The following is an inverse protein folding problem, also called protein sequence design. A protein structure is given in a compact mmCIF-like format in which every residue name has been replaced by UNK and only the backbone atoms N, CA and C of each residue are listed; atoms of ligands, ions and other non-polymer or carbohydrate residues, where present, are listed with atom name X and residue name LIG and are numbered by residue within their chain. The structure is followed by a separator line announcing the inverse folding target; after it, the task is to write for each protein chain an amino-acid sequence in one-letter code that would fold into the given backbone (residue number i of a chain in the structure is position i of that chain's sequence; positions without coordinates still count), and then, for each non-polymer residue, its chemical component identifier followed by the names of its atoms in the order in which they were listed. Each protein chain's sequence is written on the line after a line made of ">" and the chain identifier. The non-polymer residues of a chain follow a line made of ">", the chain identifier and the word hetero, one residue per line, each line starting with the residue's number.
data_IF_363376766948
#
_entry.id   IF_363376766948
#
_cell.length_a   1.000
_cell.length_b   1.000
_cell.length_c   1.000
_cell.angle_alpha   90.00
_cell.angle_beta   90.00
_cell.angle_gamma   90.00
#
_symmetry.space_group_name_H-M   'P 1'
#
loop_
_entity.id
_entity.type
_entity.pdbx_description
1 polymer ?
#
# COMPACT_ATOMS: atom_id res chain seq x y z
N UNK A 1 -18.63 8.19 20.01
CA UNK A 1 -18.66 9.59 19.12
C UNK A 1 -17.93 9.17 18.03
N UNK A 2 -18.41 8.35 17.57
CA UNK A 2 -17.59 8.52 16.38
C UNK A 2 -17.99 9.14 14.42
N UNK A 3 -18.06 10.94 15.23
CA UNK A 3 -18.14 11.67 13.78
C UNK A 3 -16.90 12.24 13.94
N UNK A 4 -17.32 12.09 12.13
CA UNK A 4 -16.04 12.94 11.67
C UNK A 4 -16.53 14.21 10.97
N UNK A 5 -15.55 15.49 11.55
CA UNK A 5 -15.43 16.45 10.57
C UNK A 5 -14.83 17.03 9.63
N UNK A 6 -15.07 16.48 8.50
CA UNK A 6 -14.25 16.71 7.43
C UNK A 6 -13.86 18.71 7.35
N UNK A 7 -12.99 18.86 7.58
CA UNK A 7 -12.49 20.84 7.99
C UNK A 7 -12.71 21.08 6.50
N UNK A 8 -12.34 20.66 5.62
CA UNK A 8 -12.43 21.45 4.09
C UNK A 8 -13.50 21.61 3.25
N UNK A 9 -14.47 20.32 3.68
CA UNK A 9 -15.64 20.08 3.64
C UNK A 9 -16.71 21.32 4.30
N UNK A 10 -16.48 21.14 5.60
CA UNK A 10 -17.17 22.32 6.44
C UNK A 10 -18.53 21.20 7.04
N UNK A 11 -18.49 20.24 6.91
CA UNK A 11 -19.34 19.15 6.88
C UNK A 11 -19.12 17.83 8.03
N UNK A 12 -19.52 17.64 9.25
CA UNK A 12 -20.06 16.23 9.54
C UNK A 12 -20.27 14.94 8.99
N UNK A 13 -19.93 14.07 9.33
CA UNK A 13 -21.04 12.63 9.06
C UNK A 13 -20.73 11.65 10.09
N UNK A 14 -21.95 10.40 10.36
CA UNK A 14 -21.86 10.38 11.80
C UNK A 14 -21.07 8.48 10.87
N UNK A 15 -20.19 7.70 11.48
CA UNK A 15 -19.86 6.54 10.97
C UNK A 15 -20.04 5.21 11.59
N UNK A 16 -21.38 6.35 12.58
CA UNK A 16 -22.34 4.74 13.27
C UNK A 16 -23.33 4.54 11.99
N UNK A 17 -23.80 5.25 11.43
CA UNK A 17 -24.92 5.09 10.45
C UNK A 17 -24.64 4.69 8.99
N UNK A 18 -24.97 3.69 8.67
CA UNK A 18 -24.78 2.56 7.50
C UNK A 18 -25.44 3.59 6.18
N UNK A 19 -24.43 3.97 5.11
CA UNK A 19 -24.35 4.26 4.53
C UNK A 19 -24.56 4.02 2.73
N UNK A 20 -23.99 2.94 2.84
CA UNK A 20 -23.92 1.73 1.81
C UNK A 20 -24.23 0.85 2.25
N UNK A 21 -24.76 -0.34 1.28
CA UNK A 21 -24.74 -1.66 1.36
C UNK A 21 -24.44 -2.38 0.52
N UNK A 22 -24.16 -3.72 1.04
CA UNK A 22 -23.82 -5.08 0.39
C UNK A 22 -23.76 -5.19 -0.83
N UNK A 23 -23.17 -5.59 -1.82
CA UNK A 23 -23.55 -5.19 -3.18
C UNK A 23 -23.07 -3.56 -3.79
N UNK A 24 -23.52 -3.10 -3.25
CA UNK A 24 -23.13 -1.53 -3.77
C UNK A 24 -21.92 -1.06 -4.25
N UNK A 25 -21.75 -0.47 -5.68
CA UNK A 25 -20.48 -0.27 -6.25
C UNK A 25 -20.56 1.26 -5.94
N UNK A 26 -19.01 1.68 -5.42
CA UNK A 26 -18.50 2.87 -5.25
C UNK A 26 -17.28 3.30 -5.71
N UNK A 27 -16.94 4.54 -5.63
CA UNK A 27 -15.96 4.72 -6.59
C UNK A 27 -14.96 5.62 -5.64
N UNK A 28 -13.85 5.68 -6.08
CA UNK A 28 -12.71 6.33 -5.40
C UNK A 28 -12.43 7.22 -6.16
N UNK A 29 -12.56 8.69 -5.90
CA UNK A 29 -12.38 10.25 -5.98
C UNK A 29 -11.09 10.57 -5.60
N UNK A 30 -10.29 11.12 -6.24
CA UNK A 30 -8.47 11.91 -6.02
C UNK A 30 -7.67 11.27 -6.59
N UNK A 31 -7.83 9.88 -6.45
CA UNK A 31 -6.78 9.36 -7.17
C UNK A 31 -6.85 8.28 -8.47
N UNK A 32 -7.27 6.93 -8.71
CA UNK A 32 -6.84 6.10 -9.69
C UNK A 32 -8.08 6.61 -10.66
N UNK A 33 -9.57 6.77 -9.50
CA UNK A 33 -11.09 6.90 -10.20
C UNK A 33 -11.60 5.53 -10.48
N UNK A 34 -10.94 4.09 -9.85
CA UNK A 34 -11.48 3.04 -9.16
C UNK A 34 -12.66 2.51 -8.73
N UNK A 35 -13.54 2.01 -9.10
CA UNK A 35 -14.90 1.39 -8.76
C UNK A 35 -14.62 0.08 -7.90
N UNK A 36 -15.52 0.01 -6.54
CA UNK A 36 -15.25 -0.73 -5.60
C UNK A 36 -16.92 -1.53 -5.71
N UNK A 37 -16.63 -2.88 -5.46
CA UNK A 37 -18.00 -3.45 -4.50
C UNK A 37 -17.62 -3.26 -3.39
N UNK A 38 -18.96 -2.87 -2.16
CA UNK A 38 -18.75 -3.73 -1.20
C UNK A 38 -19.23 -4.59 -0.93
N UNK A 39 -18.48 -5.77 -0.42
CA UNK A 39 -18.88 -7.23 -0.03
C UNK A 39 -19.14 -7.71 0.96
N UNK A 40 -18.73 -7.17 2.01
CA UNK A 40 -18.99 -6.89 3.24
C UNK A 40 -19.44 -5.91 4.25
N UNK A 41 -20.52 -5.93 5.59
CA UNK A 41 -20.37 -4.45 5.95
C UNK A 41 -20.21 -5.08 7.61
N UNK A 42 -19.52 -4.79 8.15
CA UNK A 42 -19.16 -4.62 9.58
C UNK A 42 -18.83 -4.01 10.72
N UNK A 43 -20.13 -4.21 11.92
CA UNK A 43 -20.59 -3.45 12.71
C UNK A 43 -19.72 -3.81 14.17
N UNK A 44 -19.58 -2.80 14.54
CA UNK A 44 -18.09 -3.44 15.60
C UNK A 44 -18.62 -1.98 16.68
N UNK A 45 -18.02 -1.90 18.24
CA UNK A 45 -17.92 -0.83 19.00
C UNK A 45 -17.41 0.53 19.05
N UNK A 46 -16.56 0.37 17.69
CA UNK A 46 -15.27 1.18 16.80
C UNK A 46 -16.20 2.04 15.68
N UNK A 47 -17.23 1.74 14.87
CA UNK A 47 -18.14 1.80 13.93
C UNK A 47 -18.33 0.89 13.10
N UNK A 48 -18.68 1.38 12.00
CA UNK A 48 -18.93 0.34 10.46
C UNK A 48 -17.40 0.46 9.53
N UNK A 49 -17.41 -0.34 9.41
CA UNK A 49 -15.93 -0.89 8.31
C UNK A 49 -17.04 -1.43 7.15
N UNK A 50 -16.55 -0.69 6.26
CA UNK A 50 -17.26 -1.61 4.43
C UNK A 50 -15.57 -2.40 4.30
N UNK A 51 -15.85 -3.14 3.70
CA UNK A 51 -14.98 -4.45 2.97
C UNK A 51 -15.05 -4.21 1.42
N UNK A 52 -14.17 -3.98 0.87
CA UNK A 52 -14.80 -3.38 -0.50
C UNK A 52 -13.26 -4.62 -1.36
N UNK A 53 -13.79 -4.37 -2.82
CA UNK A 53 -12.65 -5.05 -3.57
C UNK A 53 -13.17 -4.41 -4.81
N UNK A 54 -11.67 -4.53 -5.34
CA UNK A 54 -11.65 -3.42 -6.63
C UNK A 54 -12.18 -3.93 -7.89
N UNK A 55 -13.02 -3.56 -8.50
CA UNK A 55 -13.62 -4.14 -9.94
C UNK A 55 -12.67 -4.30 -11.11
N UNK A 56 -11.66 -3.56 -11.04
CA UNK A 56 -10.60 -4.11 -12.19
C UNK A 56 -9.35 -4.34 -11.40
N UNK A 57 -9.38 -4.09 -10.34
CA UNK A 57 -7.39 -5.18 -10.14
C UNK A 57 -7.78 -6.09 -8.97
N UNK A 58 -8.95 -6.40 -8.85
CA UNK A 58 -8.97 -7.24 -7.25
C UNK A 58 -8.67 -7.56 -6.50
N UNK A 59 -8.30 -6.55 -5.60
CA UNK A 59 -7.26 -5.90 -4.62
C UNK A 59 -8.63 -5.58 -3.84
N UNK A 60 -8.42 -6.01 -2.17
CA UNK A 60 -9.29 -5.59 -1.26
C UNK A 60 -8.49 -4.95 0.15
N UNK A 61 -9.78 -4.02 0.12
CA UNK A 61 -9.61 -2.52 0.88
C UNK A 61 -10.79 -2.75 1.64
N UNK A 62 -10.66 -1.83 2.62
CA UNK A 62 -11.46 -1.07 3.60
C UNK A 62 -11.58 0.57 3.82
N UNK A 63 -12.91 0.41 4.35
CA UNK A 63 -12.92 1.92 4.65
C UNK A 63 -14.23 1.93 5.57
N UNK A 64 -14.02 2.55 6.47
CA UNK A 64 -14.72 3.41 7.47
C UNK A 64 -15.82 4.63 7.21
N UNK A 65 -15.99 5.25 6.09
CA UNK A 65 -16.57 6.49 5.53
C UNK A 65 -17.09 6.40 4.29
N UNK A 66 -18.09 6.23 3.93
CA UNK A 66 -18.48 6.37 2.59
C UNK A 66 -19.30 7.58 2.42
N UNK A 67 -18.95 8.79 1.38
CA UNK A 67 -20.03 9.82 1.45
C UNK A 67 -21.01 9.81 -0.04
N UNK A 68 -21.95 9.96 0.04
CA UNK A 68 -22.54 10.59 -1.47
C UNK A 68 -21.98 11.35 -2.30
N UNK A 69 -21.63 11.09 -3.67
CA UNK A 69 -21.69 11.82 -4.74
C UNK A 69 -21.80 13.21 -4.53
N UNK A 70 -22.94 13.45 -4.66
CA UNK A 70 -23.77 14.76 -4.96
C UNK A 70 -22.85 15.84 -3.54
N UNK A 71 -22.16 15.09 -2.79
CA UNK A 71 -21.38 16.05 -1.46
C UNK A 71 -19.84 15.32 -1.58
N UNK A 72 -19.69 15.52 -2.94
CA UNK A 72 -18.05 14.88 -3.38
C UNK A 72 -17.16 16.55 -2.55
N UNK A 73 -16.35 15.73 -2.04
CA UNK A 73 -15.26 17.10 -1.54
C UNK A 73 -13.85 16.29 -1.93
N UNK A 74 -12.62 16.36 -2.04
CA UNK A 74 -11.54 16.07 -2.32
C UNK A 74 -11.45 14.80 -2.18
N UNK A 75 -10.65 13.86 -2.02
CA UNK A 75 -10.05 12.63 -2.02
C UNK A 75 -10.98 11.78 -0.81
N UNK A 76 -11.60 10.47 -1.58
CA UNK A 76 -12.17 9.14 -0.67
C UNK A 76 -13.25 8.63 -1.56
N UNK A 77 -14.13 7.58 -0.68
CA UNK A 77 -14.85 7.17 -1.74
C UNK A 77 -16.23 7.71 -1.04
N UNK A 78 -17.38 7.14 -2.95
CA UNK A 78 -18.17 7.91 -2.77
C UNK A 78 -19.21 6.63 -3.31
N UNK A 79 -20.41 6.62 -3.17
CA UNK A 79 -21.70 6.27 -3.73
C UNK A 79 -22.50 7.37 -4.56
N UNK A 80 -22.80 7.00 -5.71
CA UNK A 80 -23.70 7.65 -6.56
C UNK A 80 -25.08 7.68 -5.91
N UNK A 81 -25.76 8.87 -4.96
CA UNK A 81 -26.98 8.79 -3.66
C UNK A 81 -28.04 9.21 -5.15
N UNK A 82 -27.87 9.48 -6.55
CA UNK A 82 -28.87 9.78 -7.29
C UNK A 82 -29.09 8.67 -8.39
N UNK A 83 -28.48 7.77 -8.58
CA UNK A 83 -28.62 6.30 -9.04
C UNK A 83 -27.50 4.74 -8.73
N UNK A 84 -28.17 4.99 -7.64
CA UNK A 84 -27.08 3.84 -6.92
C UNK A 84 -27.32 1.75 -8.01
N UNK A 85 -25.56 1.79 -8.22
CA UNK A 85 -25.73 1.00 -9.12
C UNK A 85 -25.05 -0.66 -7.84
N UNK A 86 -26.01 -1.76 -8.30
CA UNK A 86 -25.98 -2.59 -7.43
C UNK A 86 -25.04 -3.60 -8.44
N UNK A 87 -24.68 -4.67 -8.03
CA UNK A 87 -24.22 -5.99 -8.70
C UNK A 87 -24.95 -7.09 -7.89
N UNK A 88 -24.78 -8.01 -8.67
CA UNK A 88 -25.51 -9.19 -8.59
C UNK A 88 -24.54 -10.15 -7.35
N UNK A 89 -25.41 -10.94 -6.26
CA UNK A 89 -24.38 -11.75 -5.23
C UNK A 89 -23.94 -12.58 -5.84
N UNK A 90 -24.17 -13.34 -7.64
CA UNK A 90 -23.45 -14.25 -7.99
C UNK A 90 -21.98 -13.74 -8.39
N UNK A 91 -21.94 -12.57 -9.25
CA UNK A 91 -21.19 -11.56 -9.63
C UNK A 91 -20.34 -11.12 -8.63
N UNK A 92 -20.76 -10.73 -7.68
CA UNK A 92 -19.95 -10.70 -6.43
C UNK A 92 -19.03 -11.42 -5.92
N UNK A 93 -19.68 -12.80 -5.60
CA UNK A 93 -19.18 -14.12 -5.17
C UNK A 93 -18.26 -14.34 -6.04
N UNK A 94 -18.27 -14.24 -6.92
CA UNK A 94 -17.49 -14.75 -8.43
C UNK A 94 -16.17 -13.92 -8.33
N UNK A 95 -16.45 -12.57 -8.32
CA UNK A 95 -15.22 -11.52 -8.03
C UNK A 95 -14.31 -11.67 -6.81
N UNK A 96 -15.29 -12.22 -5.76
CA UNK A 96 -14.33 -12.78 -4.61
C UNK A 96 -13.68 -13.68 -5.02
N UNK A 97 -13.90 -14.65 -5.26
CA UNK A 97 -13.26 -16.11 -5.92
C UNK A 97 -11.80 -15.09 -6.59
N UNK A 98 -12.08 -14.40 -7.18
CA UNK A 98 -11.04 -14.48 -7.85
C UNK A 98 -10.14 -13.53 -7.54
N UNK A 99 -10.39 -12.46 -6.49
CA UNK A 99 -9.77 -11.64 -5.56
C UNK A 99 -8.42 -12.53 -4.95
N UNK A 100 -9.24 -13.60 -4.20
CA UNK A 100 -8.84 -14.15 -3.00
C UNK A 100 -7.76 -14.70 -4.26
N UNK A 101 -7.91 -15.42 -5.00
CA UNK A 101 -7.22 -16.39 -5.98
C UNK A 101 -5.53 -15.52 -5.58
N UNK A 102 -5.66 -14.52 -6.52
CA UNK A 102 -4.66 -13.57 -7.09
C UNK A 102 -4.28 -13.18 -5.35
N UNK A 103 -4.54 -12.70 -4.33
CA UNK A 103 -4.10 -12.72 -3.30
C UNK A 103 -3.54 -13.45 -2.77
N UNK A 104 -3.78 -14.36 -2.84
CA UNK A 104 -2.78 -16.08 -2.93
C UNK A 104 -1.80 -16.55 -3.39
N UNK A 105 -1.90 -16.14 -4.85
CA UNK A 105 -0.32 -15.86 -5.88
C UNK A 105 0.27 -15.03 -5.66
N UNK A 106 0.01 -14.13 -4.95
CA UNK A 106 0.93 -13.06 -4.80
C UNK A 106 1.54 -13.22 -3.07
N UNK A 107 1.24 -13.46 -2.33
CA UNK A 107 1.33 -14.13 -1.12
C UNK A 107 2.26 -15.04 -1.51
N UNK A 108 2.37 -15.62 -1.83
CA UNK A 108 3.25 -16.82 -2.75
C UNK A 108 4.34 -16.61 -3.19
N UNK A 109 4.73 -15.65 -3.89
CA UNK A 109 5.62 -15.27 -4.96
C UNK A 109 6.36 -14.18 -3.53
N UNK A 110 5.51 -13.75 -2.81
CA UNK A 110 6.21 -12.55 -2.02
C UNK A 110 6.93 -13.81 -0.94
N UNK A 111 6.56 -14.81 -0.60
CA UNK A 111 6.86 -15.80 0.65
C UNK A 111 8.01 -16.47 -0.22
N UNK A 112 8.27 -16.52 -1.50
CA UNK A 112 9.18 -17.25 -2.07
C UNK A 112 10.56 -16.33 -2.42
N UNK A 113 10.00 -14.85 -2.66
CA UNK A 113 11.41 -13.81 -2.65
C UNK A 113 11.65 -13.72 -1.64
N UNK A 114 11.21 -13.55 -0.57
CA UNK A 114 11.67 -13.48 0.76
C UNK A 114 12.56 -14.69 1.14
N UNK A 115 12.17 -15.86 1.12
CA UNK A 115 12.97 -17.15 1.45
C UNK A 115 13.96 -17.13 0.69
N UNK A 116 14.28 -16.68 -0.95
CA UNK A 116 15.70 -16.37 -1.18
C UNK A 116 16.47 -15.03 -1.32
N UNK A 117 15.86 -14.07 -0.69
CA UNK A 117 16.28 -13.27 0.19
C UNK A 117 17.06 -13.83 1.24
N UNK A 118 16.49 -14.43 2.14
CA UNK A 118 16.85 -14.88 3.30
C UNK A 118 18.32 -15.58 3.10
N UNK A 119 18.01 -16.45 2.32
CA UNK A 119 19.38 -17.75 1.68
C UNK A 119 20.25 -16.81 1.01
N UNK A 120 20.20 -15.74 -0.06
CA UNK A 120 21.46 -15.18 -0.24
C UNK A 120 21.87 -14.26 1.13
N UNK A 121 21.03 -13.59 1.74
CA UNK A 121 21.13 -12.92 2.98
C UNK A 121 22.63 -13.63 4.33
N UNK A 122 21.84 -15.20 4.09
CA UNK A 122 22.75 -15.95 4.43
C UNK A 122 24.27 -17.12 3.98
N UNK A 123 24.01 -16.87 3.12
CA UNK A 123 25.47 -16.96 1.92
C UNK A 123 26.16 -15.86 2.34
N UNK A 124 25.96 -14.20 1.88
CA UNK A 124 26.59 -13.40 1.81
C UNK A 124 27.16 -12.81 3.63
N UNK A 125 26.39 -13.23 4.10
CA UNK A 125 27.00 -13.18 5.64
C UNK A 125 28.25 -14.23 5.84
N UNK A 126 28.09 -15.06 5.50
CA UNK A 126 29.18 -16.52 5.71
C UNK A 126 30.48 -15.99 5.02
N UNK A 127 30.38 -15.20 3.69
CA UNK A 127 31.10 -14.88 2.60
C UNK A 127 32.00 -13.54 3.03
N UNK A 128 30.69 -12.59 3.64
CA UNK A 128 31.22 -11.67 4.68
C UNK A 128 32.55 -11.43 5.65
N UNK A 129 31.88 -12.12 6.82
CA UNK A 129 32.70 -12.69 7.84
C UNK A 129 33.94 -13.07 7.99
N UNK A 130 34.89 -13.97 7.22
CA UNK A 130 36.35 -13.59 7.25
C UNK A 130 36.94 -12.34 6.11
N UNK A 131 36.55 -11.16 5.30
CA UNK A 131 36.62 -10.22 5.00
C UNK A 131 36.52 -9.16 6.10
N UNK A 132 35.72 -9.49 6.91
CA UNK A 132 35.55 -7.55 8.21
C UNK A 132 36.59 -8.21 9.29
N UNK A 133 37.65 -7.11 9.10
CA UNK A 133 38.43 -6.40 10.19
C UNK A 133 38.27 -6.54 11.57
N UNK A 134 38.66 -7.06 12.43
CA UNK A 134 38.26 -6.86 13.71
C UNK A 134 37.97 -5.24 14.74
N UNK A 135 38.50 -4.41 14.29
CA UNK A 135 38.37 -3.68 14.40
C UNK A 135 37.12 -2.16 13.62
N UNK A 136 36.84 -2.96 12.88
CA UNK A 136 36.26 -2.42 11.99
C UNK A 136 34.58 -2.14 12.85
N UNK A 137 33.99 -0.98 12.93
CA UNK A 137 33.00 -0.81 13.18
C UNK A 137 31.46 -0.22 12.77
N UNK A 138 31.53 -0.21 11.29
CA UNK A 138 30.69 0.56 10.33
C UNK A 138 31.59 -0.20 8.56
N UNK A 139 30.47 -0.56 7.61
CA UNK A 139 30.47 -0.33 6.37
C UNK A 139 30.44 0.85 5.27
N UNK A 140 31.56 0.92 4.38
CA UNK A 140 31.26 2.01 3.68
C UNK A 140 30.86 1.36 1.99
N UNK A 141 30.08 1.99 2.37
CA UNK A 141 29.08 1.16 0.53
C UNK A 141 28.63 2.18 -0.24
N UNK A 142 28.95 1.70 -1.64
CA UNK A 142 28.92 2.56 -2.26
C UNK A 142 27.61 2.45 -3.27
N UNK A 143 26.53 3.30 -3.62
CA UNK A 143 25.72 2.75 -4.30
C UNK A 143 25.26 3.50 -5.40
N UNK A 144 25.25 3.11 -6.57
CA UNK A 144 25.02 3.39 -7.84
C UNK A 144 23.76 3.92 -8.36
N UNK A 145 23.00 5.27 -8.41
CA UNK A 145 22.06 5.60 -8.50
C UNK A 145 21.43 5.70 -10.33
N UNK A 146 20.29 5.42 -10.76
CA UNK A 146 19.65 4.81 -12.05
C UNK A 146 18.65 6.23 -11.88
N UNK A 147 18.79 7.31 -12.53
CA UNK A 147 17.33 8.25 -12.42
C UNK A 147 16.24 7.54 -13.36
N UNK A 148 15.44 7.39 -12.78
CA UNK A 148 14.26 7.00 -12.98
C UNK A 148 13.05 7.98 -13.39
N UNK A 149 13.40 9.35 -13.17
CA UNK A 149 12.57 10.25 -13.52
C UNK A 149 11.45 10.70 -14.72
N UNK A 150 10.20 10.61 -14.72
CA UNK A 150 9.75 10.69 -15.71
C UNK A 150 8.94 12.45 -15.57
N UNK A 151 8.07 12.43 -16.64
CA UNK A 151 7.37 13.73 -16.49
C UNK A 151 6.18 13.66 -15.84
N UNK A 152 5.40 12.65 -15.66
CA UNK A 152 4.30 12.32 -14.63
C UNK A 152 4.29 11.99 -13.26
N UNK A 153 5.84 11.38 -12.73
CA UNK A 153 6.19 10.88 -11.11
C UNK A 153 7.25 11.34 -10.86
N UNK A 154 6.94 11.74 -9.91
CA UNK A 154 7.65 12.43 -8.70
C UNK A 154 9.29 13.44 -9.34
N UNK A 155 10.05 14.19 -8.92
CA UNK A 155 10.65 14.65 -9.54
C UNK A 155 12.58 14.04 -8.92
N UNK A 156 12.51 12.85 -7.91
CA UNK A 156 13.58 12.34 -7.09
C UNK A 156 13.22 11.06 -7.37
N UNK A 157 12.52 10.65 -8.34
CA UNK A 157 12.38 9.04 -8.38
C UNK A 157 14.24 7.99 -9.05
N UNK A 158 14.45 7.24 -8.46
CA UNK A 158 15.95 6.98 -8.81
C UNK A 158 15.90 5.44 -7.97
N UNK A 159 16.31 4.16 -9.09
CA UNK A 159 16.26 2.73 -8.47
C UNK A 159 18.11 2.94 -8.41
N UNK A 160 18.34 1.62 -7.40
CA UNK A 160 19.38 1.47 -7.03
C UNK A 160 20.20 0.27 -8.08
N UNK A 161 21.14 0.84 -9.10
CA UNK A 161 21.27 -0.49 -9.88
C UNK A 161 22.54 -0.87 -9.42
N UNK A 162 23.21 -0.93 -8.33
CA UNK A 162 24.30 -1.60 -7.86
C UNK A 162 25.03 -1.25 -6.62
N UNK A 163 24.69 -1.87 -5.90
CA UNK A 163 25.68 -1.83 -4.61
C UNK A 163 26.43 -2.31 -4.47
N UNK A 164 27.62 -1.68 -3.60
CA UNK A 164 29.40 -2.42 -3.54
C UNK A 164 29.30 -1.66 -2.11
N UNK A 165 30.57 -2.77 -1.61
CA UNK A 165 31.63 -2.48 -0.58
C UNK A 165 32.90 -1.62 -0.65
N UNK A 166 32.83 -0.60 -0.10
CA UNK A 166 33.96 0.09 -0.90
C UNK A 166 34.92 0.34 0.12
N UNK A 167 34.72 -0.18 1.51
CA UNK A 167 35.82 -0.71 2.76
C UNK A 167 35.08 -1.09 3.93
N UNK A 168 35.70 -0.50 5.20
CA UNK A 168 35.29 -0.58 6.22
C UNK A 168 36.00 0.13 7.34
N UNK A 169 34.86 1.47 8.47
CA UNK A 169 35.26 2.06 9.37
C UNK A 169 35.22 1.57 10.24
N UNK A 170 36.47 2.69 11.61
CA UNK A 170 37.00 2.14 12.75
C UNK A 170 35.78 3.14 13.95
N UNK A 171 35.07 4.02 12.88
CA UNK A 171 34.13 4.73 13.54
C UNK A 171 32.75 5.10 12.59
N UNK A 172 31.97 5.62 14.00
CA UNK A 172 30.50 5.39 13.15
C UNK A 172 30.25 6.94 12.67
N UNK A 173 30.69 7.92 12.85
CA UNK A 173 30.24 8.84 12.23
C UNK A 173 30.80 9.11 10.75
N UNK A 174 30.27 9.70 10.01
CA UNK A 174 30.26 10.36 8.70
C UNK A 174 31.51 11.11 8.24
N UNK A 175 32.93 10.60 8.14
CA UNK A 175 34.13 11.16 8.48
C UNK A 175 34.64 10.92 6.74
N UNK A 176 34.27 12.08 6.34
CA UNK A 176 35.32 12.76 4.52
C UNK A 176 36.80 11.87 4.32
N UNK A 177 37.36 11.76 6.02
CA UNK A 177 38.81 11.41 5.62
C UNK A 177 38.70 10.00 5.33
N UNK A 178 38.00 9.48 5.91
CA UNK A 178 37.74 7.98 5.65
C UNK A 178 37.64 7.20 4.16
N UNK A 179 37.22 8.63 3.24
CA UNK A 179 37.01 8.40 1.40
C UNK A 179 38.43 8.66 0.78
N UNK A 180 39.43 8.68 1.26
CA UNK A 180 40.43 9.19 1.00
C UNK A 180 41.57 8.39 0.64
#
# INVERSE_FOLDING_TARGET
>A
MNKVHLLGANRSYDRDVQTVLVNQVVVLEGYSYDSYVVYEVTRDKWGITYHLVNLRTYEFDTSDLIRPLSEKFGIGIYYDDANPRFLDPLETAALLIKAKEKKAEEEKKAKEAREEYERIAKIGTERLRPLVPTDAKAVIIGTLRVNECDSYTDYYDYSIARTVILGFSKHTRNLFSEMR
#
